data_IF_091509570210
#
_entry.id   IF_091509570210
#
_cell.length_a   1.000
_cell.length_b   1.000
_cell.length_c   1.000
_cell.angle_alpha   90.00
_cell.angle_beta   90.00
_cell.angle_gamma   90.00
#
_symmetry.space_group_name_H-M   'P 1'
#
loop_
_entity.id
_entity.type
_entity.pdbx_description
1 polymer ?
#
# COMPACT_ATOMS: atom_id res chain seq x y z
N UNK A 1 35.80 -5.70 -4.05
CA UNK A 1 34.90 -5.76 -3.08
C UNK A 1 33.63 -4.71 -3.42
N UNK A 2 33.79 -3.52 -3.78
CA UNK A 2 32.83 -2.68 -4.82
C UNK A 2 31.74 -4.05 -5.91
N UNK A 3 32.53 -4.48 -6.74
CA UNK A 3 31.33 -4.90 -7.30
C UNK A 3 31.10 -6.04 -6.77
N UNK A 4 31.23 -7.38 -6.16
CA UNK A 4 30.52 -7.84 -5.02
C UNK A 4 29.07 -7.47 -4.57
N UNK A 5 29.38 -5.88 -3.77
CA UNK A 5 28.30 -5.64 -3.57
C UNK A 5 26.97 -5.41 -4.21
N UNK A 6 27.34 -4.61 -5.57
CA UNK A 6 26.92 -4.14 -6.65
C UNK A 6 26.06 -5.42 -6.97
N UNK A 7 26.96 -6.55 -6.88
CA UNK A 7 26.01 -7.67 -8.18
C UNK A 7 25.27 -7.91 -6.56
N UNK A 8 25.00 -7.99 -5.44
CA UNK A 8 24.12 -8.55 -4.47
C UNK A 8 23.35 -7.41 -4.21
N UNK A 9 23.76 -5.71 -4.19
CA UNK A 9 22.32 -5.15 -3.99
C UNK A 9 21.59 -5.45 -5.68
N UNK A 10 22.36 -5.74 -6.84
CA UNK A 10 21.38 -5.64 -7.87
C UNK A 10 20.00 -6.98 -7.58
N UNK A 11 20.91 -8.23 -6.65
CA UNK A 11 20.01 -8.96 -6.74
C UNK A 11 18.67 -9.16 -5.83
N UNK A 12 19.03 -8.33 -4.84
CA UNK A 12 18.07 -7.41 -3.60
C UNK A 12 16.90 -6.90 -4.16
N UNK A 13 17.44 -5.70 -4.86
CA UNK A 13 16.37 -4.99 -6.26
C UNK A 13 14.71 -5.41 -6.71
N UNK A 14 14.78 -6.53 -7.20
CA UNK A 14 14.20 -7.28 -8.18
C UNK A 14 13.29 -7.84 -6.72
N UNK A 15 14.08 -9.02 -5.85
CA UNK A 15 13.08 -8.92 -4.70
C UNK A 15 12.53 -8.03 -3.97
N UNK A 16 13.12 -7.17 -3.92
CA UNK A 16 12.40 -6.16 -2.87
C UNK A 16 10.74 -5.59 -3.80
N UNK A 17 11.48 -5.55 -5.09
CA UNK A 17 9.76 -5.01 -6.05
C UNK A 17 8.73 -6.39 -6.17
N UNK A 18 9.48 -7.26 -5.95
CA UNK A 18 8.50 -8.54 -6.23
C UNK A 18 7.83 -8.82 -4.62
N UNK A 19 8.23 -8.75 -3.30
CA UNK A 19 8.04 -8.08 -2.42
C UNK A 19 7.01 -7.31 -2.59
N UNK A 20 7.18 -6.13 -2.73
CA UNK A 20 6.16 -5.03 -2.57
C UNK A 20 4.74 -5.16 -3.53
N UNK A 21 5.05 -5.84 -4.35
CA UNK A 21 3.70 -5.82 -5.94
C UNK A 21 3.31 -6.70 -5.03
N UNK A 22 3.59 -7.96 -4.53
CA UNK A 22 2.90 -8.85 -3.56
C UNK A 22 2.17 -8.40 -2.42
N UNK A 23 2.73 -7.52 -1.52
CA UNK A 23 1.84 -7.23 -0.92
C UNK A 23 1.13 -6.54 -1.37
N UNK A 24 1.18 -5.41 -2.23
CA UNK A 24 0.04 -4.26 -2.88
C UNK A 24 -0.91 -4.86 -3.43
N UNK A 25 -0.72 -6.27 -4.60
CA UNK A 25 -1.22 -7.09 -4.62
C UNK A 25 -2.46 -7.56 -3.92
N UNK A 26 -1.79 -8.32 -2.82
CA UNK A 26 -2.37 -9.19 -1.68
C UNK A 26 -3.50 -8.29 -1.22
N UNK A 27 -3.60 -6.97 -0.70
CA UNK A 27 -4.63 -6.24 -0.15
C UNK A 27 -5.56 -6.11 -1.13
N UNK A 28 -5.30 -5.93 -2.71
CA UNK A 28 -6.15 -5.23 -3.47
C UNK A 28 -6.85 -6.21 -3.93
N UNK A 29 -6.37 -7.70 -3.59
CA UNK A 29 -6.86 -9.06 -3.97
C UNK A 29 -7.75 -9.56 -3.01
N UNK A 30 -8.05 -8.66 -1.55
CA UNK A 30 -8.74 -9.37 -0.17
C UNK A 30 -10.17 -8.54 -1.04
N UNK A 31 -11.39 -9.23 -0.98
CA UNK A 31 -12.91 -9.30 -1.14
C UNK A 31 -13.17 -8.26 -0.17
N UNK A 32 -13.38 -7.27 -0.57
CA UNK A 32 -14.00 -5.92 0.46
C UNK A 32 -13.38 -5.06 0.01
N UNK A 33 -14.28 -3.70 0.44
CA UNK A 33 -13.84 -2.21 0.38
C UNK A 33 -12.92 -2.17 1.66
N UNK A 34 -11.81 -1.69 1.50
CA UNK A 34 -10.99 -1.34 2.56
C UNK A 34 -11.20 -0.20 3.33
N UNK A 35 -12.02 0.65 2.79
CA UNK A 35 -12.82 2.40 3.34
C UNK A 35 -13.81 1.99 4.55
N UNK A 36 -14.52 0.63 4.11
CA UNK A 36 -15.76 0.18 4.41
C UNK A 36 -14.94 -0.88 5.47
N UNK A 37 -13.78 -1.87 5.52
CA UNK A 37 -13.77 -2.55 6.59
C UNK A 37 -12.81 -1.41 7.37
N UNK A 38 -12.46 -0.27 7.34
CA UNK A 38 -12.17 0.88 8.19
C UNK A 38 -13.10 1.27 9.59
N UNK A 39 -14.22 1.61 8.59
CA UNK A 39 -15.45 1.84 9.63
C UNK A 39 -16.27 0.77 10.30
N UNK A 40 -15.94 -0.48 10.24
CA UNK A 40 -16.83 -1.67 11.07
C UNK A 40 -18.04 -1.64 10.58
N UNK A 41 -18.80 -2.21 11.83
CA UNK A 41 -19.59 -2.59 11.87
C UNK A 41 -20.82 -1.61 11.53
N UNK A 42 -20.44 -0.24 12.06
CA UNK A 42 -21.18 0.87 12.10
C UNK A 42 -21.75 1.53 10.77
N UNK A 43 -20.99 1.25 10.35
CA UNK A 43 -20.88 1.83 8.19
C UNK A 43 -20.02 3.25 8.10
N UNK A 44 -20.11 3.81 7.08
CA UNK A 44 -19.66 5.35 6.83
C UNK A 44 -20.53 5.55 6.48
N UNK A 45 -21.10 7.36 6.68
CA UNK A 45 -22.08 8.01 5.74
C UNK A 45 -21.21 7.99 4.25
N UNK A 46 -22.23 8.29 2.94
CA UNK A 46 -21.53 8.26 2.06
C UNK A 46 -20.71 9.55 1.43
N UNK A 47 -20.85 10.66 1.94
CA UNK A 47 -20.24 12.44 2.01
C UNK A 47 -18.54 11.55 3.10
N UNK A 48 -18.37 10.94 3.95
CA UNK A 48 -17.54 10.31 4.32
C UNK A 48 -16.54 9.52 3.75
N UNK A 49 -17.37 8.41 3.15
CA UNK A 49 -16.65 6.91 2.24
C UNK A 49 -15.83 8.29 1.01
N UNK A 50 -16.66 9.01 0.06
CA UNK A 50 -15.50 9.89 -0.75
C UNK A 50 -14.18 10.40 -0.24
N UNK A 51 -14.66 10.71 0.80
CA UNK A 51 -13.28 12.02 1.79
C UNK A 51 -12.44 10.80 1.76
N UNK A 52 -12.75 9.63 2.51
CA UNK A 52 -11.67 8.81 2.99
C UNK A 52 -11.00 8.28 1.61
N UNK A 53 -11.91 7.86 0.88
CA UNK A 53 -11.31 7.39 -0.71
C UNK A 53 -10.28 7.72 -1.06
N UNK A 54 -10.29 9.53 -0.95
CA UNK A 54 -9.23 10.89 -1.67
C UNK A 54 -8.63 10.61 -0.83
N UNK A 55 -8.56 10.56 0.24
CA UNK A 55 -7.69 10.90 1.35
C UNK A 55 -6.54 9.48 1.15
N UNK A 56 -7.14 8.32 1.28
CA UNK A 56 -6.26 7.13 0.82
C UNK A 56 -5.84 6.86 -0.55
N UNK A 57 -6.31 7.60 -1.61
CA UNK A 57 -5.33 7.88 -2.95
C UNK A 57 -6.30 6.59 -3.76
N UNK A 58 -7.42 5.55 -2.82
CA UNK A 58 -8.30 4.58 -3.57
C UNK A 58 -9.37 5.28 -4.84
N UNK A 59 -9.05 6.19 -5.24
CA UNK A 59 -9.75 7.09 -6.39
C UNK A 59 -8.72 7.10 -7.94
N UNK A 60 -7.53 7.20 -7.20
CA UNK A 60 -6.31 6.87 -8.26
C UNK A 60 -6.36 5.29 -9.27
N UNK A 61 -5.39 5.40 -10.23
CA UNK A 61 -5.20 4.51 -10.93
C UNK A 61 -4.42 3.83 -10.17
N UNK A 62 -4.35 2.11 -10.38
CA UNK A 62 -3.32 1.28 -10.01
C UNK A 62 -2.32 1.64 -9.74
N UNK A 63 -1.50 1.98 -11.19
CA UNK A 63 -0.03 2.51 -10.90
C UNK A 63 0.34 3.86 -10.24
N UNK A 64 -0.55 4.92 -9.95
CA UNK A 64 -0.59 5.89 -9.08
C UNK A 64 -0.07 5.47 -7.59
N UNK A 65 -1.29 3.97 -7.35
CA UNK A 65 -1.49 3.75 -5.97
C UNK A 65 0.04 2.85 -5.78
N UNK A 66 0.20 2.29 -6.32
CA UNK A 66 1.48 1.64 -6.22
C UNK A 66 2.90 2.47 -5.88
N UNK A 67 2.93 3.44 -6.83
CA UNK A 67 4.01 4.55 -6.75
C UNK A 67 4.24 4.92 -5.52
N UNK A 68 2.68 5.76 -5.16
CA UNK A 68 2.96 6.02 -3.79
C UNK A 68 3.33 5.77 -2.70
N UNK A 69 2.59 3.99 -2.45
CA UNK A 69 2.85 3.19 -1.80
C UNK A 69 4.31 2.83 -1.78
N UNK A 70 5.37 2.57 -2.78
CA UNK A 70 6.55 2.34 -3.00
C UNK A 70 7.32 3.57 -2.15
N UNK A 71 6.37 4.85 -2.30
CA UNK A 71 7.73 5.64 -2.27
C UNK A 71 6.96 6.39 -0.90
N UNK A 72 6.52 5.82 0.08
CA UNK A 72 6.08 5.74 1.20
C UNK A 72 6.43 5.05 1.57
N UNK A 73 7.02 3.86 1.95
CA UNK A 73 7.93 2.95 2.40
C UNK A 73 9.09 3.01 2.36
N UNK A 74 9.39 3.93 0.84
CA UNK A 74 11.26 4.55 1.05
C UNK A 74 11.51 5.22 2.09
N UNK A 75 10.14 6.14 2.20
CA UNK A 75 10.17 7.38 3.51
C UNK A 75 10.64 6.89 4.88
N UNK A 76 9.92 5.42 5.15
CA UNK A 76 9.96 4.76 6.26
C UNK A 76 8.19 4.61 6.43
N UNK A 77 7.41 5.37 5.88
CA UNK A 77 6.07 5.27 6.14
C UNK A 77 5.53 3.89 5.72
N UNK A 78 4.87 3.16 6.57
CA UNK A 78 3.90 1.86 6.72
C UNK A 78 2.86 1.74 6.57
N UNK A 79 2.24 3.28 6.70
CA UNK A 79 0.58 3.53 6.80
C UNK A 79 0.17 3.00 8.28
N UNK A 80 -1.20 2.80 7.92
CA UNK A 80 -1.81 2.77 8.96
C UNK A 80 -2.66 0.99 9.02
N UNK A 81 -2.34 0.59 10.25
CA UNK A 81 -2.87 -0.60 9.99
C UNK A 81 -4.56 -0.71 10.05
N UNK A 82 -5.08 -1.25 8.94
CA UNK A 82 -7.00 -1.39 9.49
C UNK A 82 -7.08 -2.07 10.41
N UNK A 83 -6.45 -3.51 10.83
CA UNK A 83 -6.80 -3.97 12.03
C UNK A 83 -6.38 -3.39 13.33
N UNK A 84 -5.45 -2.76 13.74
CA UNK A 84 -5.12 -2.22 14.65
C UNK A 84 -5.24 -0.91 15.08
N UNK A 85 -5.11 -0.45 13.98
CA UNK A 85 -5.92 1.24 13.83
C UNK A 85 -4.55 2.05 14.43
N UNK A 86 -3.33 1.67 13.73
CA UNK A 86 -1.95 1.99 14.40
C UNK A 86 -0.95 1.80 13.44
#
# INVERSE_FOLDING_TARGET
MLRFILNKLALIVPTVIGITIASFAFIRLLPGDPILAMAGQHGIKPERYEILKKQYGFDLPLWEQYFKYVGDILQGDFGISLATKR
#
